data_IF_438961897650
#
_entry.id   IF_438961897650
#
_cell.length_a   1.000
_cell.length_b   1.000
_cell.length_c   1.000
_cell.angle_alpha   90.00
_cell.angle_beta   90.00
_cell.angle_gamma   90.00
#
_symmetry.space_group_name_H-M   'P 1'
#
loop_
_entity.id
_entity.type
_entity.pdbx_description
1 polymer ?
#
# COMPACT_ATOMS: atom_id res chain seq x y z
N UNK A 1 7.55 17.93 -5.68
CA UNK A 1 8.14 17.04 -6.13
C UNK A 1 8.84 17.14 -8.17
N UNK A 2 9.84 17.91 -8.09
CA UNK A 2 10.31 18.25 -9.32
C UNK A 2 9.53 17.43 -10.44
N UNK A 3 9.55 15.90 -10.19
CA UNK A 3 9.36 15.20 -11.67
C UNK A 3 7.77 15.33 -12.16
N UNK A 4 6.97 15.36 -11.15
CA UNK A 4 5.73 15.36 -11.21
C UNK A 4 5.36 16.83 -12.26
N UNK A 5 5.91 17.79 -11.93
CA UNK A 5 5.43 19.35 -12.62
C UNK A 5 6.19 18.60 -13.87
N UNK A 6 7.75 17.93 -14.20
CA UNK A 6 8.38 17.84 -15.72
C UNK A 6 7.46 17.17 -16.40
N UNK A 7 6.67 16.39 -15.88
CA UNK A 7 5.44 15.33 -16.43
C UNK A 7 4.60 15.91 -16.48
N UNK A 8 4.16 17.11 -16.21
CA UNK A 8 3.07 18.03 -16.29
C UNK A 8 3.35 19.07 -17.68
N UNK A 9 4.78 19.39 -17.66
CA UNK A 9 4.74 20.63 -18.66
C UNK A 9 5.33 19.90 -19.97
N UNK A 10 5.70 18.71 -19.52
CA UNK A 10 6.95 17.56 -20.84
C UNK A 10 5.98 16.49 -21.31
N UNK A 11 4.55 16.19 -21.78
CA UNK A 11 4.55 15.06 -22.15
C UNK A 11 4.87 14.14 -22.63
N UNK A 12 5.70 14.55 -23.76
CA UNK A 12 6.50 13.79 -24.25
C UNK A 12 7.31 12.76 -23.34
N UNK A 13 7.98 13.19 -22.48
CA UNK A 13 9.03 12.84 -21.13
C UNK A 13 8.54 11.75 -20.58
N UNK A 14 6.91 12.19 -20.20
CA UNK A 14 5.80 11.28 -19.58
C UNK A 14 5.66 9.93 -20.53
N UNK A 15 5.40 10.13 -21.51
CA UNK A 15 5.13 9.46 -22.98
C UNK A 15 6.33 8.19 -22.66
N UNK A 16 7.52 8.94 -22.57
CA UNK A 16 8.65 8.11 -22.90
C UNK A 16 8.30 7.05 -21.98
N UNK A 17 8.48 7.29 -20.99
CA UNK A 17 8.62 6.42 -19.25
C UNK A 17 7.29 5.67 -19.49
N UNK A 18 6.17 6.48 -19.73
CA UNK A 18 4.91 5.17 -19.74
C UNK A 18 5.19 4.19 -20.91
N UNK A 19 6.11 4.06 -21.93
CA UNK A 19 5.93 3.24 -22.84
C UNK A 19 7.10 2.50 -22.57
N UNK A 20 8.20 2.61 -21.62
CA UNK A 20 9.20 2.09 -21.01
C UNK A 20 8.18 0.95 -19.77
N UNK A 21 7.77 1.79 -19.06
CA UNK A 21 7.18 1.04 -17.91
C UNK A 21 5.83 0.12 -17.92
N UNK A 22 5.55 -0.46 -19.04
CA UNK A 22 4.41 -1.54 -19.10
C UNK A 22 3.54 -1.86 -17.74
N UNK A 23 4.16 -1.72 -16.77
CA UNK A 23 3.60 -2.66 -15.32
C UNK A 23 4.79 -1.97 -14.25
N UNK A 24 3.46 -1.16 -13.31
CA UNK A 24 4.29 -0.91 -12.10
C UNK A 24 3.86 -1.49 -10.65
N UNK A 25 5.21 -1.58 -10.03
CA UNK A 25 4.77 -1.97 -8.85
C UNK A 25 4.78 -1.46 -7.65
N UNK A 26 4.05 -1.27 -6.66
CA UNK A 26 4.55 -0.26 -5.96
C UNK A 26 4.59 -0.89 -4.42
N UNK A 27 5.27 -0.99 -3.60
CA UNK A 27 5.51 -2.23 -2.17
C UNK A 27 5.32 -0.50 -1.26
N UNK A 28 4.50 -0.73 0.18
CA UNK A 28 4.74 -0.02 1.50
C UNK A 28 3.40 0.93 0.95
N UNK A 29 2.44 1.04 -0.09
CA UNK A 29 1.92 2.19 -0.45
C UNK A 29 1.26 2.97 0.39
N UNK A 30 0.88 2.47 1.81
CA UNK A 30 -0.40 3.27 2.93
C UNK A 30 1.10 4.27 3.10
N UNK A 31 2.32 4.26 3.55
CA UNK A 31 3.28 5.36 3.74
C UNK A 31 3.25 6.53 2.43
N UNK A 32 2.76 6.19 1.36
CA UNK A 32 3.07 7.19 0.32
C UNK A 32 1.96 8.55 0.91
N UNK A 33 3.13 9.80 0.15
CA UNK A 33 2.92 10.93 0.25
C UNK A 33 2.41 11.16 -1.36
N UNK A 34 1.31 12.53 -0.78
CA UNK A 34 0.52 13.60 -2.04
C UNK A 34 1.46 12.87 -3.12
N UNK A 35 2.75 13.71 -3.12
CA UNK A 35 3.43 13.80 -4.59
C UNK A 35 3.75 12.53 -5.13
N UNK A 36 4.35 11.70 -4.27
CA UNK A 36 4.88 9.85 -4.53
C UNK A 36 3.05 9.48 -5.39
N UNK A 37 2.47 9.60 -4.63
CA UNK A 37 0.94 9.22 -5.19
C UNK A 37 0.79 9.86 -6.89
N UNK A 38 0.93 10.87 -6.78
CA UNK A 38 0.61 11.76 -7.96
C UNK A 38 1.34 11.69 -9.32
N UNK A 39 2.89 10.93 -8.72
CA UNK A 39 4.04 10.92 -9.74
C UNK A 39 3.58 9.13 -9.98
N UNK A 40 2.95 8.00 -9.26
CA UNK A 40 2.62 6.58 -9.77
C UNK A 40 1.24 6.92 -10.59
N UNK A 41 0.29 8.46 -9.99
CA UNK A 41 -0.63 8.16 -10.96
C UNK A 41 -0.39 8.37 -12.28
N UNK A 42 0.72 9.40 -12.59
CA UNK A 42 0.93 9.85 -14.15
C UNK A 42 1.28 8.56 -14.97
N UNK A 43 2.53 7.92 -13.96
CA UNK A 43 3.41 6.55 -14.78
C UNK A 43 2.30 5.84 -15.27
N UNK A 44 1.34 5.46 -14.19
CA UNK A 44 0.20 4.07 -14.35
C UNK A 44 -0.72 4.75 -15.45
N UNK A 45 -1.15 5.83 -15.64
CA UNK A 45 -2.59 6.71 -16.20
C UNK A 45 -2.41 6.43 -18.09
N UNK A 46 -1.31 5.57 -18.61
CA UNK A 46 -1.75 5.48 -19.86
C UNK A 46 -2.45 3.56 -20.20
N UNK A 47 -1.82 3.04 -19.21
CA UNK A 47 -2.51 1.81 -19.06
C UNK A 47 -3.10 0.90 -18.26
N UNK A 48 -3.11 1.70 -16.67
CA UNK A 48 -3.60 1.53 -15.61
C UNK A 48 -2.72 -0.20 -15.24
N UNK A 49 -1.98 -0.77 -15.84
CA UNK A 49 -1.43 -2.15 -15.61
C UNK A 49 -0.48 -1.68 -13.99
N UNK A 50 -1.28 -1.51 -12.81
CA UNK A 50 -0.37 -0.71 -11.89
C UNK A 50 -0.98 -1.88 -10.58
N UNK A 51 -0.06 -2.58 -9.87
CA UNK A 51 -0.19 -3.30 -8.63
C UNK A 51 0.33 -2.73 -7.50
N UNK A 52 -0.63 -2.52 -6.15
CA UNK A 52 0.11 -1.84 -5.15
C UNK A 52 -0.25 -2.68 -3.93
N UNK A 53 0.68 -2.69 -2.93
CA UNK A 53 1.17 -3.48 -1.77
C UNK A 53 0.83 -2.62 -0.85
N UNK A 54 0.51 -2.83 0.15
CA UNK A 54 0.62 -2.29 1.13
C UNK A 54 -0.53 -2.71 2.25
N UNK A 55 -0.27 -2.24 3.97
CA UNK A 55 -1.13 -2.59 5.29
C UNK A 55 -1.45 -1.05 6.29
N UNK A 56 -2.81 -1.00 5.65
CA UNK A 56 -3.24 0.28 6.83
C UNK A 56 -3.06 0.37 8.35
N UNK A 57 -2.23 -0.85 8.36
CA UNK A 57 -2.37 -0.58 10.18
C UNK A 57 -0.70 -0.83 10.39
N UNK A 58 -0.44 -0.76 9.28
CA UNK A 58 1.52 -0.41 9.35
C UNK A 58 2.06 0.96 8.81
N UNK A 59 0.83 1.73 8.63
CA UNK A 59 1.64 3.05 8.11
C UNK A 59 1.72 4.02 9.81
N UNK A 60 3.12 4.57 9.24
CA UNK A 60 4.28 4.82 10.60
C UNK A 60 4.58 6.31 9.61
N UNK A 61 4.17 6.72 8.59
CA UNK A 61 5.45 7.65 8.20
C UNK A 61 4.50 8.87 8.23
N UNK A 62 3.17 8.61 9.01
CA UNK A 62 2.27 10.19 8.95
C UNK A 62 3.57 11.49 9.01
N UNK A 63 4.26 11.77 10.22
CA UNK A 63 4.60 12.90 10.38
C UNK A 63 5.87 13.32 9.02
N UNK A 64 5.78 12.36 7.90
CA UNK A 64 6.71 12.76 7.09
C UNK A 64 5.13 12.86 5.86
N UNK A 65 4.21 13.24 6.41
CA UNK A 65 2.92 13.41 5.16
C UNK A 65 2.96 12.26 4.55
N UNK A 66 3.07 11.07 4.95
CA UNK A 66 2.35 9.92 4.58
C UNK A 66 0.75 10.18 4.48
N UNK A 67 0.20 9.66 3.42
CA UNK A 67 -1.06 10.33 3.60
C UNK A 67 -2.08 8.43 3.31
N UNK A 68 -2.86 8.11 4.92
CA UNK A 68 -3.37 6.63 4.40
C UNK A 68 -4.52 6.26 3.63
N UNK A 69 -5.26 7.80 3.36
CA UNK A 69 -6.38 7.67 2.38
C UNK A 69 -5.95 7.33 0.75
N UNK A 70 -4.34 7.78 0.42
CA UNK A 70 -4.30 7.01 -0.94
C UNK A 70 -3.98 5.37 -1.02
N UNK A 71 -4.08 4.53 -0.07
CA UNK A 71 -4.46 3.49 -0.16
C UNK A 71 -5.91 2.81 -0.11
N UNK A 72 -6.56 3.60 1.05
CA UNK A 72 -8.37 3.86 1.16
C UNK A 72 -9.13 3.98 0.27
N UNK A 73 -8.34 4.80 -0.85
CA UNK A 73 -9.17 5.41 -1.99
C UNK A 73 -8.72 4.61 -3.17
N UNK A 74 -7.93 3.93 -2.73
CA UNK A 74 -7.07 3.03 -4.15
C UNK A 74 -8.54 2.30 -5.35
N UNK A 75 -9.31 1.92 -4.74
CA UNK A 75 -10.74 1.81 -5.57
C UNK A 75 -11.00 2.42 -6.19
N UNK A 76 -11.09 3.88 -5.22
CA UNK A 76 -11.94 4.71 -6.15
C UNK A 76 -11.42 5.39 -7.55
N UNK A 77 -9.39 5.18 -7.22
CA UNK A 77 -9.32 5.66 -8.48
C UNK A 77 -9.25 5.21 -9.58
N UNK A 78 -9.17 3.78 -9.44
CA UNK A 78 -8.88 2.48 -10.29
C UNK A 78 -10.19 1.72 -9.99
N UNK A 79 -11.68 2.26 -10.42
CA UNK A 79 -12.33 1.22 -10.23
C UNK A 79 -12.26 -0.62 -10.80
N UNK A 80 -11.40 -0.68 -11.87
CA UNK A 80 -10.99 -2.01 -12.08
C UNK A 80 -10.52 -2.71 -11.48
N UNK A 81 -9.80 -2.19 -10.56
CA UNK A 81 -8.55 -2.77 -9.82
C UNK A 81 -9.41 -4.23 -9.02
N UNK A 82 -8.68 -5.38 -9.19
CA UNK A 82 -8.95 -6.27 -8.59
C UNK A 82 -8.04 -6.33 -7.05
N UNK A 83 -9.28 -6.58 -6.12
CA UNK A 83 -8.13 -6.35 -4.35
C UNK A 83 -8.20 -7.82 -4.21
N UNK A 84 -6.88 -8.09 -3.30
CA UNK A 84 -6.58 -9.27 -2.78
C UNK A 84 -6.32 -9.26 -1.15
N UNK A 85 -6.89 -9.83 -0.77
CA UNK A 85 -6.41 -9.85 0.82
C UNK A 85 -5.37 -11.49 1.03
N UNK A 86 -4.61 -10.86 2.04
CA UNK A 86 -2.90 -11.53 2.11
C UNK A 86 -4.05 -12.36 3.47
N UNK A 87 -4.33 -13.26 4.35
CA UNK A 87 -4.31 -13.29 5.60
C UNK A 87 -3.81 -14.10 6.09
N UNK A 88 -3.24 -15.23 5.35
CA UNK A 88 -2.57 -15.95 6.46
C UNK A 88 -1.07 -15.56 6.60
N UNK A 89 -0.67 -15.68 7.85
CA UNK A 89 0.89 -14.84 8.31
C UNK A 89 1.78 -16.60 8.48
N UNK A 90 3.02 -15.97 7.51
CA UNK A 90 3.65 -17.59 7.59
C UNK A 90 5.48 -16.79 8.54
N UNK A 91 5.17 -15.23 8.63
CA UNK A 91 6.47 -14.87 9.89
C UNK A 91 6.20 -15.29 11.18
N UNK A 92 4.63 -15.22 11.61
CA UNK A 92 4.62 -14.81 13.15
C UNK A 92 4.05 -16.51 13.94
N UNK A 93 4.03 -16.37 15.25
CA UNK A 93 3.72 -17.87 15.39
C UNK A 93 2.18 -17.46 16.10
N UNK A 94 1.38 -18.15 16.38
CA UNK A 94 0.40 -18.12 16.71
C UNK A 94 -0.26 -17.18 18.12
N UNK A 95 0.79 -16.99 19.33
CA UNK A 95 0.67 -16.48 20.62
C UNK A 95 1.55 -14.97 19.85
N UNK A 96 2.23 -15.05 18.73
CA UNK A 96 2.79 -13.12 18.47
C UNK A 96 1.45 -12.44 18.05
N UNK A 97 0.92 -13.25 16.48
CA UNK A 97 -0.22 -13.32 15.94
C UNK A 97 -1.22 -12.15 16.53
N UNK A 98 -2.09 -13.49 18.14
CA UNK A 98 -2.83 -12.93 18.93
C UNK A 98 -2.49 -11.54 19.64
N UNK A 99 -1.68 -11.40 20.32
CA UNK A 99 -0.85 -9.88 20.79
C UNK A 99 -1.21 -8.68 19.92
N UNK A 100 -0.46 -8.97 18.55
CA UNK A 100 -0.75 -8.22 17.52
C UNK A 100 -1.93 -7.59 17.31
N UNK A 101 -2.64 -8.55 17.10
CA UNK A 101 -3.94 -8.74 17.23
C UNK A 101 -4.80 -7.98 17.84
N UNK A 102 -4.50 -8.26 19.36
CA UNK A 102 -5.33 -7.44 20.27
C UNK A 102 -4.69 -6.25 20.47
N UNK A 103 -3.68 -5.27 20.27
CA UNK A 103 -3.38 -4.42 20.23
C UNK A 103 -4.09 -3.37 19.12
N UNK A 104 -3.97 -4.04 18.09
CA UNK A 104 -4.25 -3.61 17.03
C UNK A 104 -5.62 -2.91 16.90
N UNK A 105 -6.50 -3.77 17.68
CA UNK A 105 -7.61 -4.04 17.66
C UNK A 105 -8.93 -2.74 18.42
N UNK A 106 -7.67 -1.52 19.71
CA UNK A 106 -7.84 -0.56 19.95
C UNK A 106 -8.17 0.49 18.77
N UNK A 107 -7.52 0.55 17.28
CA UNK A 107 -8.08 1.13 16.27
C UNK A 107 -9.40 1.25 15.82
N UNK A 108 -9.81 2.55 15.64
CA UNK A 108 -11.12 2.99 14.75
C UNK A 108 -10.75 2.93 13.81
N UNK A 109 -9.99 3.89 13.12
CA UNK A 109 -9.75 3.81 11.40
C UNK A 109 -9.42 2.58 10.78
N UNK A 110 -9.56 1.31 10.45
CA UNK A 110 -8.84 0.26 9.96
C UNK A 110 -9.68 -0.34 9.31
N UNK A 111 -9.31 -0.91 7.84
CA UNK A 111 -10.49 -1.94 7.07
C UNK A 111 -10.03 -3.20 8.21
N UNK A 112 -11.44 -4.39 8.35
CA UNK A 112 -11.10 -5.15 9.24
C UNK A 112 -10.27 -6.19 8.14
N UNK A 113 -9.78 -7.22 9.10
CA UNK A 113 -8.29 -8.51 8.51
C UNK A 113 -8.69 -9.54 9.48
N UNK A 114 -8.69 -10.45 9.15
CA UNK A 114 -8.33 -12.01 9.69
C UNK A 114 -7.14 -12.61 9.60
N UNK A 115 -6.33 -11.84 10.33
CA UNK A 115 -4.59 -12.74 10.23
C UNK A 115 -4.67 -14.07 10.85
N UNK A 116 -4.38 -15.50 9.99
CA UNK A 116 -3.91 -16.58 10.64
C UNK A 116 -2.72 -17.13 10.56
N UNK A 117 -2.50 -18.57 11.07
CA UNK A 117 -1.10 -19.01 10.93
C UNK A 117 -0.83 -20.32 11.00
N UNK A 118 -0.24 -20.80 10.77
CA UNK A 118 -0.43 -22.53 10.88
C UNK A 118 1.23 -23.04 11.40
N UNK A 119 1.95 -21.85 11.93
CA UNK A 119 2.94 -21.99 13.00
C UNK A 119 2.85 -22.74 14.26
N UNK A 120 3.53 -23.41 14.67
CA UNK A 120 3.17 -23.90 15.90
C UNK A 120 3.45 -22.99 17.06
N UNK A 121 2.59 -22.75 18.15
CA UNK A 121 3.06 -22.81 19.78
C UNK A 121 4.28 -22.36 20.26
N UNK A 122 4.72 -21.37 20.20
CA UNK A 122 6.25 -21.12 21.00
C UNK A 122 6.22 -20.60 22.13
N UNK A 123 6.92 -20.88 23.18
CA UNK A 123 6.96 -20.19 24.47
C UNK A 123 6.03 -18.86 25.00
N UNK A 124 5.39 -18.98 25.86
CA UNK A 124 4.65 -17.45 26.19
C UNK A 124 5.56 -16.48 26.10
N UNK A 125 5.21 -15.44 25.07
CA UNK A 125 5.88 -13.90 25.97
C UNK A 125 5.86 -13.77 27.04
N UNK A 126 6.97 -13.52 27.75
CA UNK A 126 7.15 -12.97 28.93
C UNK A 126 7.38 -11.54 29.02
#
# INVERSE_FOLDING_TARGET
MKTVELFRNHLQILNRYQSRYLHILVDEFQDTNIAQYMLIKQLAGKRHNICVVGDPDQSIYSWRFADLRNILSFEKDYPEAKVVFLEQNYRSTKTILEVASDVISANVQRKPKNLCTHLRLTKKLR
#
